data_IF_702153095545
#
_entry.id   IF_702153095545
#
_cell.length_a   1.000
_cell.length_b   1.000
_cell.length_c   1.000
_cell.angle_alpha   90.00
_cell.angle_beta   90.00
_cell.angle_gamma   90.00
#
_symmetry.space_group_name_H-M   'P 1'
#
loop_
_entity.id
_entity.type
_entity.pdbx_description
1 polymer ?
#
# COMPACT_ATOMS: atom_id res chain seq x y z
N UNK A 1 -20.93 -9.93 -25.50
CA UNK A 1 -19.82 -8.95 -24.22
C UNK A 1 -20.98 -8.68 -23.06
N UNK A 2 -20.60 -9.46 -22.32
CA UNK A 2 -21.49 -9.21 -20.61
C UNK A 2 -20.18 -8.34 -19.77
N UNK A 3 -21.27 -7.61 -20.36
CA UNK A 3 -20.94 -6.09 -18.93
C UNK A 3 -21.18 -6.40 -17.66
N UNK A 4 -19.88 -7.11 -16.60
CA UNK A 4 -20.76 -7.15 -15.84
C UNK A 4 -20.74 -5.81 -14.75
N UNK A 5 -21.90 -5.38 -14.75
CA UNK A 5 -22.70 -4.48 -13.88
C UNK A 5 -22.27 -4.53 -12.41
N UNK A 6 -21.07 -4.36 -11.39
CA UNK A 6 -21.41 -4.84 -10.59
C UNK A 6 -20.04 -4.15 -9.84
N UNK A 7 -19.86 -3.12 -8.83
CA UNK A 7 -18.94 -2.55 -7.72
C UNK A 7 -18.10 -3.85 -7.37
N UNK A 8 -16.75 -4.15 -7.94
CA UNK A 8 -16.58 -5.26 -7.47
C UNK A 8 -14.98 -4.48 -6.53
N UNK A 9 -14.21 -5.07 -5.75
CA UNK A 9 -13.23 -4.58 -4.48
C UNK A 9 -12.25 -5.99 -5.01
N UNK A 10 -11.17 -5.53 -5.37
CA UNK A 10 -9.87 -6.87 -5.05
C UNK A 10 -9.38 -6.05 -4.56
N UNK A 11 -8.29 -7.48 -3.85
CA UNK A 11 -7.55 -6.91 -2.51
C UNK A 11 -6.28 -8.00 -3.09
N UNK A 12 -5.28 -7.26 -3.31
CA UNK A 12 -3.73 -7.60 -3.42
C UNK A 12 -2.80 -7.68 -2.10
N UNK A 13 -2.83 -8.15 -1.48
CA UNK A 13 -2.07 -8.85 -0.15
C UNK A 13 -0.66 -9.33 -0.65
N UNK A 14 0.38 -8.67 0.01
CA UNK A 14 2.08 -9.07 -0.07
C UNK A 14 2.28 -8.61 -1.26
N UNK A 15 2.24 -7.52 -1.89
CA UNK A 15 2.20 -6.91 -3.02
C UNK A 15 3.42 -7.54 -3.60
N UNK A 16 4.45 -7.32 -2.76
CA UNK A 16 6.04 -7.65 -3.24
C UNK A 16 6.09 -9.27 -3.58
N UNK A 17 5.25 -10.17 -3.23
CA UNK A 17 5.69 -11.37 -3.50
C UNK A 17 5.35 -11.31 -4.98
N UNK A 18 5.08 -11.06 -5.86
CA UNK A 18 4.33 -10.79 -7.07
C UNK A 18 5.68 -9.98 -8.24
N UNK A 19 6.86 -9.82 -7.35
CA UNK A 19 7.95 -9.17 -7.86
C UNK A 19 9.07 -10.09 -7.58
N UNK A 20 8.72 -11.51 -7.38
CA UNK A 20 9.89 -12.74 -6.87
C UNK A 20 10.57 -12.73 -8.29
N UNK A 21 11.40 -13.57 -7.92
CA UNK A 21 12.49 -13.89 -8.27
C UNK A 21 12.63 -13.50 -10.52
N UNK A 22 11.49 -13.65 -10.96
CA UNK A 22 11.87 -13.61 -12.22
C UNK A 22 11.45 -11.94 -13.01
N UNK A 23 12.38 -11.36 -13.31
CA UNK A 23 12.18 -9.76 -13.24
C UNK A 23 11.43 -9.75 -14.76
N UNK A 24 11.11 -10.63 -15.65
CA UNK A 24 10.11 -10.53 -16.52
C UNK A 24 9.19 -10.77 -16.41
N UNK A 25 8.33 -11.36 -15.47
CA UNK A 25 7.52 -11.65 -15.18
C UNK A 25 6.50 -11.12 -13.97
N UNK A 26 7.34 -10.17 -13.54
CA UNK A 26 7.39 -9.43 -12.12
C UNK A 26 6.92 -7.97 -12.90
N UNK A 27 7.72 -7.83 -14.39
CA UNK A 27 7.54 -6.83 -14.56
C UNK A 27 5.90 -6.21 -15.70
N UNK A 28 5.79 -7.84 -16.18
CA UNK A 28 4.95 -7.98 -16.89
C UNK A 28 3.14 -7.67 -15.86
N UNK A 29 3.23 -8.22 -14.40
CA UNK A 29 2.33 -8.08 -13.24
C UNK A 29 2.18 -6.74 -12.97
N UNK A 30 3.71 -5.84 -12.76
CA UNK A 30 3.66 -4.74 -12.26
C UNK A 30 2.27 -3.69 -13.23
N UNK A 31 2.81 -3.58 -14.82
CA UNK A 31 2.29 -3.26 -15.72
C UNK A 31 0.40 -3.83 -15.67
N UNK A 32 -0.05 -4.56 -15.52
CA UNK A 32 -1.00 -5.19 -15.13
C UNK A 32 -1.68 -4.37 -14.36
N UNK A 33 -0.60 -4.18 -13.06
CA UNK A 33 -2.06 -3.62 -12.15
C UNK A 33 -1.67 -2.24 -12.05
N UNK A 34 -0.57 -1.33 -12.63
CA UNK A 34 -0.33 -0.27 -13.27
C UNK A 34 -1.89 0.27 -14.02
N UNK A 35 -1.98 -1.07 -15.09
CA UNK A 35 -3.09 -0.57 -15.83
C UNK A 35 -4.31 -0.72 -15.58
N UNK A 36 -4.90 -1.70 -14.98
CA UNK A 36 -5.90 -1.79 -13.72
C UNK A 36 -6.03 -0.36 -12.59
N UNK A 37 -5.19 0.08 -12.48
CA UNK A 37 -5.33 0.97 -11.52
C UNK A 37 -6.08 2.63 -12.16
N UNK A 38 -5.27 2.35 -13.01
CA UNK A 38 -5.92 4.13 -13.70
C UNK A 38 -7.14 3.57 -14.58
N UNK A 39 -7.39 2.31 -14.71
CA UNK A 39 -8.93 1.93 -15.50
C UNK A 39 -10.35 1.06 -14.20
N UNK A 40 -10.01 1.42 -12.83
CA UNK A 40 -10.86 0.91 -11.49
C UNK A 40 -11.85 2.16 -11.52
N UNK A 41 -11.51 3.35 -11.62
CA UNK A 41 -12.54 4.67 -11.25
C UNK A 41 -13.39 4.56 -12.73
N UNK A 42 -13.31 3.91 -13.52
CA UNK A 42 -14.17 4.04 -15.25
C UNK A 42 -14.99 3.00 -14.76
N UNK A 43 -14.73 1.69 -14.10
CA UNK A 43 -15.50 0.42 -13.99
C UNK A 43 -16.47 0.23 -12.71
N UNK A 44 -16.10 1.68 -11.91
CA UNK A 44 -16.60 1.27 -10.49
C UNK A 44 -16.42 0.65 -9.50
N UNK A 45 -15.22 0.19 -9.93
CA UNK A 45 -14.20 -0.72 -9.33
C UNK A 45 -13.21 -0.56 -7.98
N UNK A 46 -13.12 -0.92 -7.09
CA UNK A 46 -11.90 -0.33 -6.19
C UNK A 46 -10.67 -1.63 -6.35
N UNK A 47 -9.41 -1.23 -5.59
CA UNK A 47 -8.44 -1.79 -5.42
C UNK A 47 -7.82 -1.38 -4.20
N UNK A 48 -7.31 -2.17 -3.82
CA UNK A 48 -6.45 -2.22 -2.58
C UNK A 48 -5.29 -2.89 -2.59
N UNK A 49 -4.24 -2.17 -2.01
CA UNK A 49 -3.36 -3.40 -2.26
C UNK A 49 -2.48 -3.21 -0.55
N UNK A 50 -1.65 -4.47 -0.54
CA UNK A 50 -1.07 -4.20 0.67
C UNK A 50 0.53 -4.95 0.66
N UNK A 51 1.31 -4.41 1.58
CA UNK A 51 2.64 -4.98 1.38
C UNK A 51 3.65 -4.30 2.44
N UNK A 52 4.52 -5.39 3.16
CA UNK A 52 5.50 -5.13 4.18
C UNK A 52 6.67 -4.90 4.13
N UNK A 53 7.22 -5.15 2.48
CA UNK A 53 8.58 -5.37 2.25
C UNK A 53 8.74 -4.51 1.11
N UNK A 54 8.99 -2.67 1.04
CA UNK A 54 9.04 -1.61 -0.01
C UNK A 54 10.42 -2.12 -0.58
N UNK A 55 11.56 -2.64 -0.12
CA UNK A 55 12.60 -2.30 -0.74
C UNK A 55 12.77 -3.34 -2.08
N UNK A 56 11.99 -4.56 -2.20
CA UNK A 56 11.56 -5.74 -3.23
C UNK A 56 11.17 -4.18 -4.36
N UNK A 57 10.28 -2.90 -4.11
CA UNK A 57 10.00 -2.13 -5.23
C UNK A 57 11.07 -1.00 -5.60
N UNK A 58 12.26 -1.15 -5.04
CA UNK A 58 13.81 -0.34 -5.13
C UNK A 58 14.44 -1.18 -6.10
N UNK A 59 14.56 -2.16 -7.17
CA UNK A 59 15.18 -3.15 -7.81
C UNK A 59 15.55 -2.38 -8.60
N UNK A 60 16.63 -2.51 -9.18
CA UNK A 60 17.00 -1.67 -10.60
C UNK A 60 15.84 -2.43 -11.74
N UNK A 61 15.62 -1.56 -12.82
CA UNK A 61 14.68 -1.99 -14.10
C UNK A 61 12.96 -2.24 -13.58
N UNK A 62 12.80 -1.85 -11.93
CA UNK A 62 11.32 -2.08 -11.31
C UNK A 62 10.71 -0.94 -10.84
N UNK A 63 11.81 -0.12 -10.81
CA UNK A 63 11.44 0.99 -9.82
C UNK A 63 11.02 2.24 -10.58
N UNK A 64 11.26 2.75 -11.70
CA UNK A 64 10.84 3.12 -12.55
C UNK A 64 8.85 3.13 -12.82
N UNK A 65 9.04 1.40 -12.94
CA UNK A 65 7.27 0.68 -13.00
C UNK A 65 6.57 0.87 -11.57
N UNK A 66 7.40 0.80 -10.86
CA UNK A 66 6.38 0.65 -9.65
C UNK A 66 6.25 1.84 -8.81
N UNK A 67 6.91 2.79 -8.81
CA UNK A 67 6.59 4.59 -8.69
C UNK A 67 4.80 4.98 -8.80
N UNK A 68 4.55 4.43 -9.80
CA UNK A 68 3.00 4.85 -10.01
C UNK A 68 1.90 3.61 -9.19
N UNK A 69 2.29 2.86 -8.74
CA UNK A 69 1.17 1.81 -7.49
C UNK A 69 1.47 2.66 -6.45
N UNK A 70 2.39 3.64 -6.08
CA UNK A 70 2.20 4.64 -5.04
C UNK A 70 2.18 5.99 -5.01
N UNK A 71 2.03 6.42 -6.05
CA UNK A 71 1.57 7.62 -6.94
C UNK A 71 -0.14 7.95 -6.90
N UNK A 72 -0.74 6.56 -7.52
CA UNK A 72 -1.92 6.72 -8.11
C UNK A 72 -2.89 6.72 -7.01
N UNK A 73 -2.39 6.34 -5.72
CA UNK A 73 -4.02 5.35 -5.12
C UNK A 73 -3.98 6.60 -4.14
N UNK A 74 -5.58 7.42 -4.52
CA UNK A 74 -5.74 8.71 -3.61
C UNK A 74 -5.77 8.35 -1.79
N UNK A 75 -5.90 6.94 -1.30
CA UNK A 75 -5.96 6.87 -0.07
C UNK A 75 -4.65 5.60 0.19
N UNK A 76 -3.62 6.26 1.13
CA UNK A 76 -2.68 5.25 1.63
C UNK A 76 -2.53 5.15 3.36
N UNK A 77 -2.60 3.95 3.92
CA UNK A 77 -2.05 4.15 5.05
C UNK A 77 -0.92 3.57 4.88
N UNK A 78 0.20 4.73 5.73
CA UNK A 78 1.74 4.66 5.80
C UNK A 78 1.78 4.04 7.23
N UNK A 79 2.63 3.20 7.60
CA UNK A 79 2.49 2.53 8.86
C UNK A 79 4.59 2.47 9.40
N UNK A 80 4.93 2.37 10.47
CA UNK A 80 6.60 2.27 10.69
C UNK A 80 6.87 1.79 9.48
N UNK A 81 8.61 2.31 8.98
CA UNK A 81 9.12 2.02 7.75
C UNK A 81 10.00 0.56 8.25
N UNK A 82 10.24 -0.08 9.77
CA UNK A 82 10.84 -0.69 10.04
C UNK A 82 12.07 -0.44 9.81
N UNK A 83 13.15 -1.01 9.37
CA UNK A 83 14.95 -0.86 9.25
C UNK A 83 14.96 -0.22 7.68
N UNK A 84 13.80 -0.42 7.00
CA UNK A 84 14.40 0.53 5.70
C UNK A 84 14.91 1.71 5.48
N UNK A 85 15.80 1.90 4.50
CA UNK A 85 16.50 3.61 4.51
C UNK A 85 15.32 4.10 4.66
N UNK A 86 15.59 5.82 5.34
CA UNK A 86 14.30 6.74 5.66
C UNK A 86 14.69 7.50 4.48
N UNK A 87 15.67 7.57 3.43
CA UNK A 87 15.60 8.26 2.43
C UNK A 87 14.62 7.77 0.92
N UNK A 88 14.92 6.47 0.98
CA UNK A 88 14.51 5.87 0.12
C UNK A 88 12.71 5.54 0.74
N UNK A 89 12.34 5.56 1.77
CA UNK A 89 10.94 5.29 1.97
C UNK A 89 10.43 6.59 2.08
N UNK A 90 10.91 7.64 2.59
CA UNK A 90 10.23 9.34 1.98
C UNK A 90 10.06 9.29 0.72
N UNK A 91 11.46 9.07 -0.06
CA UNK A 91 11.20 9.40 -1.68
C UNK A 91 10.12 8.57 -2.41
N UNK A 92 9.97 7.20 -1.99
CA UNK A 92 9.01 6.45 -2.58
C UNK A 92 7.59 6.78 -1.82
N UNK A 93 7.17 7.31 -1.12
CA UNK A 93 6.12 7.19 -0.37
C UNK A 93 5.59 9.23 -0.55
N UNK A 94 7.02 9.63 -1.02
CA UNK A 94 6.63 10.91 -1.34
C UNK A 94 5.94 12.04 0.37
N UNK A 95 6.91 11.32 1.00
CA UNK A 95 6.97 12.24 2.50
C UNK A 95 7.72 13.34 3.29
N UNK A 96 7.37 14.16 3.43
CA UNK A 96 8.27 15.23 4.32
C UNK A 96 8.70 15.00 5.71
N UNK A 97 9.90 15.39 6.17
CA UNK A 97 10.48 14.80 7.56
C UNK A 97 9.72 14.70 8.57
N UNK A 98 8.81 15.41 8.65
CA UNK A 98 7.97 16.03 9.73
C UNK A 98 6.60 14.84 9.82
N UNK A 99 6.29 14.21 8.69
CA UNK A 99 5.33 13.28 8.66
C UNK A 99 6.18 12.19 8.89
N UNK A 100 7.53 12.11 8.29
CA UNK A 100 8.39 10.63 9.29
C UNK A 100 9.20 10.65 10.13
N UNK A 101 8.79 11.41 10.53
CA UNK A 101 8.87 11.84 12.17
C UNK A 101 7.42 11.16 13.06
N UNK A 102 6.48 10.96 12.24
CA UNK A 102 5.02 10.81 13.33
C UNK A 102 4.90 9.67 13.20
N UNK A 103 5.75 8.95 12.31
CA UNK A 103 5.44 7.31 12.42
C UNK A 103 6.52 6.62 12.97
N UNK A 104 8.13 7.44 12.80
CA UNK A 104 9.10 6.75 12.95
C UNK A 104 9.68 5.32 13.94
N UNK A 105 8.65 5.61 15.02
CA UNK A 105 8.44 4.49 15.58
C UNK A 105 7.13 3.63 15.63
N UNK A 106 7.20 2.65 16.02
CA UNK A 106 6.36 1.49 15.94
C UNK A 106 5.41 1.87 16.75
N UNK A 107 4.20 2.00 16.24
CA UNK A 107 3.14 1.97 17.37
C UNK A 107 1.70 1.27 17.01
N UNK A 108 1.40 0.29 17.63
CA UNK A 108 0.30 -0.36 16.88
C UNK A 108 -0.92 0.28 17.15
N UNK A 109 -1.08 -0.08 15.61
CA UNK A 109 -2.21 0.80 15.31
C UNK A 109 -2.04 2.40 14.71
N UNK A 110 -1.19 2.93 15.24
CA UNK A 110 -1.14 4.42 14.22
C UNK A 110 -0.39 4.02 13.09
N UNK A 111 -0.68 5.05 11.94
CA UNK A 111 -0.81 5.47 10.90
C UNK A 111 -0.11 6.93 10.35
N UNK A 112 0.63 7.16 9.23
CA UNK A 112 0.02 7.99 8.65
C UNK A 112 -0.95 7.91 7.19
N UNK A 113 -2.12 8.92 7.53
CA UNK A 113 -2.98 8.69 6.38
C UNK A 113 -3.27 9.40 5.49
N UNK A 114 -3.00 9.17 4.05
CA UNK A 114 -2.56 10.12 3.11
C UNK A 114 -4.17 10.26 2.39
N UNK A 115 -4.82 11.24 2.38
CA UNK A 115 -5.92 11.04 1.68
C UNK A 115 -6.08 12.32 0.54
N UNK A 116 -5.96 12.13 -0.29
CA UNK A 116 -5.96 12.99 -1.84
C UNK A 116 -4.34 13.55 -1.42
N UNK A 117 -4.59 15.21 -1.21
CA UNK A 117 -3.88 16.02 -0.47
C UNK A 117 -3.52 16.59 0.84
N UNK A 118 -4.43 16.03 1.83
CA UNK A 118 -5.01 15.49 3.17
C UNK A 118 -3.82 14.94 3.78
N UNK A 119 -3.34 14.66 5.10
CA UNK A 119 -2.88 14.38 5.80
C UNK A 119 -3.24 14.17 7.02
N UNK A 120 -2.90 12.90 7.39
CA UNK A 120 -3.91 12.66 9.26
C UNK A 120 -3.14 11.94 9.78
N UNK A 121 -2.10 12.40 11.05
CA UNK A 121 -2.02 11.14 11.99
C UNK A 121 -3.10 10.48 12.14
N UNK A 122 -3.45 9.04 12.17
CA UNK A 122 -4.67 7.94 12.43
C UNK A 122 -4.31 7.06 13.61
N UNK A 123 -5.25 7.55 14.50
CA UNK A 123 -4.66 6.04 15.57
C UNK A 123 -6.16 5.50 15.32
N UNK A 124 -6.00 4.14 15.16
CA UNK A 124 -7.16 3.07 15.37
C UNK A 124 -6.79 2.38 16.66
N UNK A 125 -8.07 2.09 16.99
CA UNK A 125 -8.61 1.06 18.26
C UNK A 125 -9.44 0.45 17.90
N UNK A 126 -9.83 -1.18 17.88
CA UNK A 126 -10.51 -2.22 17.68
C UNK A 126 -11.79 -1.97 19.11
N UNK A 127 -12.91 -1.92 18.42
CA UNK A 127 -13.91 -2.05 19.81
C UNK A 127 -13.58 -3.15 20.13
N UNK A 128 -14.05 -3.36 22.00
CA UNK A 128 -13.48 -4.58 22.50
C UNK A 128 -14.38 -5.68 22.30
N UNK A 129 -15.90 -5.37 21.64
CA UNK A 129 -16.17 -7.04 20.82
C UNK A 129 -15.43 -7.52 20.25
N UNK A 130 -14.80 -6.76 18.95
CA UNK A 130 -13.68 -7.35 17.73
C UNK A 130 -12.61 -7.94 18.55
N UNK A 131 -12.08 -7.26 19.76
CA UNK A 131 -10.80 -7.65 20.44
C UNK A 131 -11.14 -8.97 21.53
N UNK A 132 -12.36 -9.59 21.36
CA UNK A 132 -12.97 -10.50 22.47
C UNK A 132 -13.10 -11.55 21.74
N UNK A 133 -13.50 -11.38 20.05
CA UNK A 133 -13.91 -12.68 19.25
C UNK A 133 -12.06 -13.13 18.47
N UNK A 134 -11.70 -11.60 18.28
CA UNK A 134 -10.62 -12.17 17.61
C UNK A 134 -8.78 -12.15 18.27
N UNK A 135 -9.36 -11.98 19.47
CA UNK A 135 -8.07 -12.00 20.30
C UNK A 135 -7.23 -10.36 19.96
N UNK A 136 -6.67 -10.11 20.99
CA UNK A 136 -5.43 -8.81 20.50
C UNK A 136 -4.11 -8.97 20.12
N UNK A 137 -3.55 -10.25 20.37
CA UNK A 137 -2.16 -10.52 19.41
C UNK A 137 -2.01 -11.08 17.49
N UNK A 138 -3.09 -9.90 16.90
CA UNK A 138 -2.94 -10.37 15.46
C UNK A 138 -2.67 -11.34 15.23
N UNK A 139 -3.94 -12.09 14.71
CA UNK A 139 -3.95 -13.58 13.98
C UNK A 139 -2.68 -14.14 13.94
N UNK A 140 -2.49 -15.56 14.54
CA UNK A 140 -1.65 -16.72 14.00
C UNK A 140 -2.32 -17.44 13.19
#
# INVERSE_FOLDING_TARGET
VYKRQGNTTATLDELYVWLSDNVSVGTTIIEYIRNTLKRVRKKESNLIMASQNLEDFDREGIRELTKPLFAIPPHQFIFNCGSIDKRFYMDLLQLEEAEYNLIRFPQRGVCLFKCGNERYLLEVHAPAYKEALFGTAGGR
#
